data_IF_116696840137
#
_entry.id   IF_116696840137
#
_cell.length_a   1.000
_cell.length_b   1.000
_cell.length_c   1.000
_cell.angle_alpha   90.00
_cell.angle_beta   90.00
_cell.angle_gamma   90.00
#
_symmetry.space_group_name_H-M   'P 1'
#
loop_
_entity.id
_entity.type
_entity.pdbx_description
1 polymer ?
#
# COMPACT_ATOMS: atom_id res chain seq x y z
N UNK A 1 -22.85 -16.39 0.98
CA UNK A 1 -22.68 -14.80 -0.05
C UNK A 1 -21.05 -14.83 -0.15
N UNK A 2 -21.35 -14.40 -2.10
CA UNK A 2 -19.42 -14.62 -2.96
C UNK A 2 -18.52 -13.98 -2.37
N UNK A 3 -17.74 -14.60 -1.80
CA UNK A 3 -16.74 -13.43 -0.91
C UNK A 3 -15.74 -12.43 -1.93
N UNK A 4 -15.95 -11.00 -1.55
CA UNK A 4 -15.71 -9.97 -2.75
C UNK A 4 -13.97 -9.75 -2.29
N UNK A 5 -12.71 -9.01 -3.12
CA UNK A 5 -11.86 -8.41 -2.54
C UNK A 5 -11.88 -7.39 -1.43
N UNK A 6 -13.03 -6.39 -1.03
CA UNK A 6 -13.02 -5.99 0.01
C UNK A 6 -13.60 -6.43 1.42
N UNK A 7 -14.43 -7.11 1.08
CA UNK A 7 -14.86 -8.23 2.27
C UNK A 7 -13.41 -9.04 2.78
N UNK A 8 -12.80 -9.50 1.76
CA UNK A 8 -11.43 -10.12 2.65
C UNK A 8 -10.86 -9.36 3.05
N UNK A 9 -10.32 -8.13 2.85
CA UNK A 9 -9.57 -7.01 3.31
C UNK A 9 -10.27 -6.42 4.42
N UNK A 10 -11.51 -6.76 4.85
CA UNK A 10 -11.70 -6.20 5.97
C UNK A 10 -12.07 -7.44 6.95
N UNK A 11 -12.06 -8.37 6.47
CA UNK A 11 -12.27 -10.09 7.20
C UNK A 11 -10.61 -10.22 7.85
N UNK A 12 -9.47 -9.36 6.85
CA UNK A 12 -7.94 -9.59 7.22
C UNK A 12 -7.47 -8.64 8.21
N UNK A 13 -8.34 -7.61 8.16
CA UNK A 13 -8.26 -6.22 9.13
C UNK A 13 -8.50 -6.66 10.64
N UNK A 14 -10.22 -7.15 10.48
CA UNK A 14 -10.38 -7.56 11.83
C UNK A 14 -9.78 -8.71 12.07
N UNK A 15 -9.59 -9.35 11.90
CA UNK A 15 -8.88 -10.59 12.18
C UNK A 15 -7.26 -10.16 13.15
N UNK A 16 -6.47 -9.51 12.33
CA UNK A 16 -5.22 -9.04 12.76
C UNK A 16 -5.65 -7.96 14.35
N UNK A 17 -6.74 -7.34 14.03
CA UNK A 17 -7.41 -6.53 14.78
C UNK A 17 -7.44 -7.81 16.70
N UNK A 18 -8.35 -8.55 16.15
CA UNK A 18 -8.72 -9.21 17.55
C UNK A 18 -7.49 -10.27 17.72
N UNK A 19 -6.71 -10.87 17.18
CA UNK A 19 -5.37 -11.56 17.01
C UNK A 19 -4.42 -10.53 18.12
N UNK A 20 -4.07 -8.95 16.96
CA UNK A 20 -3.26 -8.46 18.41
C UNK A 20 -3.81 -8.23 19.26
N UNK A 21 -5.07 -8.17 20.17
CA UNK A 21 -5.73 -7.81 21.49
C UNK A 21 -5.59 -8.93 22.02
N UNK A 22 -5.80 -10.32 21.24
CA UNK A 22 -5.73 -11.62 22.22
C UNK A 22 -3.87 -11.63 22.83
N UNK A 23 -3.00 -11.06 21.82
CA UNK A 23 -1.61 -11.54 22.51
C UNK A 23 -1.22 -10.47 23.41
N UNK A 24 -1.95 -9.33 23.23
CA UNK A 24 -1.33 -7.96 24.02
C UNK A 24 -2.42 -8.19 25.24
N UNK A 25 -3.28 -9.66 25.55
CA UNK A 25 -4.48 -9.55 26.39
C UNK A 25 -3.51 -9.39 27.51
N UNK A 26 -3.71 -8.84 29.51
CA UNK A 26 -3.72 -8.67 30.41
C UNK A 26 -3.89 -10.02 30.92
N UNK A 27 -2.94 -10.58 32.13
CA UNK A 27 -3.56 -11.85 32.47
C UNK A 27 -4.95 -12.28 33.11
N UNK A 28 -5.31 -11.02 33.51
CA UNK A 28 -7.00 -10.62 34.22
C UNK A 28 -7.41 -10.79 33.47
N UNK A 29 -7.75 -10.31 32.34
CA UNK A 29 -8.98 -10.76 31.44
C UNK A 29 -8.68 -11.23 30.15
N UNK A 30 -7.80 -11.91 30.33
CA UNK A 30 -7.62 -13.33 29.35
C UNK A 30 -8.83 -13.80 28.54
N UNK A 31 -9.07 -14.61 29.26
CA UNK A 31 -10.49 -15.59 29.43
C UNK A 31 -11.49 -14.59 28.31
N UNK A 32 -11.72 -13.54 29.34
CA UNK A 32 -13.04 -12.57 28.28
C UNK A 32 -12.09 -12.11 26.69
N UNK A 33 -11.33 -11.60 26.83
CA UNK A 33 -10.35 -11.60 25.18
C UNK A 33 -10.18 -12.64 24.39
N UNK A 34 -9.55 -14.03 24.75
CA UNK A 34 -9.67 -14.98 24.27
C UNK A 34 -11.45 -15.33 23.41
N UNK A 35 -12.29 -15.22 25.05
CA UNK A 35 -13.80 -15.80 23.83
C UNK A 35 -14.03 -14.70 22.98
N UNK A 36 -13.86 -13.58 22.57
CA UNK A 36 -14.20 -12.79 21.80
C UNK A 36 -13.24 -12.84 20.14
N UNK A 37 -12.08 -13.36 20.78
CA UNK A 37 -11.52 -13.61 19.72
C UNK A 37 -12.08 -15.31 19.14
N UNK A 38 -12.27 -16.17 19.62
CA UNK A 38 -12.64 -17.10 19.19
C UNK A 38 -14.71 -16.84 18.92
N UNK A 39 -14.76 -15.94 19.41
CA UNK A 39 -16.73 -15.73 18.47
C UNK A 39 -16.72 -15.28 17.40
N UNK A 40 -15.07 -14.25 17.32
CA UNK A 40 -14.77 -13.55 15.84
C UNK A 40 -14.36 -14.73 15.10
N UNK A 41 -13.29 -15.86 15.13
CA UNK A 41 -13.16 -16.99 14.34
C UNK A 41 -14.50 -18.05 14.34
N UNK A 42 -15.51 -18.10 14.71
CA UNK A 42 -16.69 -18.95 14.44
C UNK A 42 -17.63 -17.79 13.53
N UNK A 43 -17.38 -17.19 13.76
CA UNK A 43 -19.00 -16.12 13.19
C UNK A 43 -18.03 -15.59 11.73
N UNK A 44 -17.16 -15.58 11.36
CA UNK A 44 -16.13 -15.18 9.95
C UNK A 44 -16.14 -16.82 9.45
N UNK A 45 -17.05 -17.05 8.48
CA UNK A 45 -17.07 -18.67 7.62
C UNK A 45 -15.96 -18.75 7.16
N UNK A 46 -15.24 -17.76 6.03
CA UNK A 46 -14.29 -18.38 5.17
C UNK A 46 -13.18 -18.90 5.97
N UNK A 47 -12.90 -18.14 7.73
CA UNK A 47 -11.70 -18.41 8.43
C UNK A 47 -12.17 -19.38 9.27
N UNK A 48 -13.75 -19.92 9.42
CA UNK A 48 -14.26 -20.87 10.45
C UNK A 48 -14.34 -22.30 9.36
N UNK A 49 -14.69 -21.98 8.38
CA UNK A 49 -14.80 -22.74 7.00
C UNK A 49 -13.70 -23.76 6.63
N UNK A 50 -12.10 -22.57 7.18
CA UNK A 50 -10.93 -23.30 6.94
C UNK A 50 -10.45 -24.56 8.31
N UNK A 51 -10.71 -23.45 9.57
CA UNK A 51 -10.52 -24.64 10.67
C UNK A 51 -11.57 -25.84 10.11
N UNK A 52 -12.45 -25.92 10.26
CA UNK A 52 -13.20 -27.52 10.37
C UNK A 52 -13.09 -27.91 8.81
N UNK A 53 -12.24 -27.27 7.86
CA UNK A 53 -11.81 -28.67 6.76
C UNK A 53 -10.30 -28.60 7.27
N UNK A 54 -9.39 -28.64 8.51
CA UNK A 54 -8.64 -29.48 9.15
C UNK A 54 -9.20 -30.84 9.63
N UNK A 55 -10.46 -31.04 10.07
CA UNK A 55 -11.16 -32.02 10.30
C UNK A 55 -11.06 -32.12 12.13
N UNK A 56 -12.16 -32.93 12.45
CA UNK A 56 -12.09 -33.05 13.94
C UNK A 56 -10.56 -33.22 14.96
N UNK A 57 -11.17 -32.85 16.03
CA UNK A 57 -9.81 -32.98 16.95
C UNK A 57 -9.91 -34.53 17.52
N UNK A 58 -8.90 -35.20 17.54
CA UNK A 58 -9.18 -36.81 17.51
C UNK A 58 -8.37 -36.40 19.05
N UNK A 59 -7.75 -35.78 19.93
CA UNK A 59 -7.24 -35.38 21.32
C UNK A 59 -8.35 -35.64 22.48
N UNK A 60 -7.86 -36.26 23.40
CA UNK A 60 -9.07 -35.59 24.35
C UNK A 60 -8.39 -34.52 25.06
N UNK A 61 -8.69 -33.44 24.84
CA UNK A 61 -8.84 -32.35 24.88
C UNK A 61 -9.05 -31.98 26.77
N UNK A 62 -10.13 -32.79 26.89
CA UNK A 62 -10.43 -32.39 28.78
C UNK A 62 -8.65 -33.29 29.35
N UNK A 63 -8.66 -34.06 28.87
CA UNK A 63 -7.77 -34.64 29.68
C UNK A 63 -6.20 -34.61 29.79
N UNK A 64 -6.51 -33.39 28.39
CA UNK A 64 -4.94 -32.97 28.00
C UNK A 64 -4.58 -31.91 28.35
N UNK A 65 -5.71 -31.03 29.00
CA UNK A 65 -5.59 -30.02 29.69
C UNK A 65 -5.69 -30.01 31.06
N UNK A 66 -6.51 -30.77 31.58
CA UNK A 66 -6.39 -31.40 33.18
C UNK A 66 -4.80 -31.84 33.63
N UNK A 67 -4.06 -32.68 32.69
CA UNK A 67 -2.41 -32.74 32.83
C UNK A 67 -1.88 -31.55 32.96
N UNK A 68 -1.96 -30.84 31.94
CA UNK A 68 -1.08 -30.04 31.94
C UNK A 68 -1.51 -28.98 33.27
N UNK A 69 -2.60 -28.57 33.69
CA UNK A 69 -3.00 -27.76 34.82
C UNK A 69 -2.29 -28.57 36.22
N UNK A 70 -2.79 -29.77 36.09
CA UNK A 70 -1.81 -30.64 37.59
C UNK A 70 -0.05 -30.79 37.27
N UNK A 71 -0.09 -31.05 36.38
CA UNK A 71 1.77 -30.43 36.07
C UNK A 71 2.73 -29.39 36.87
N UNK A 72 1.76 -28.21 37.23
CA UNK A 72 2.18 -26.98 37.64
C UNK A 72 3.27 -26.22 36.73
N UNK A 73 2.98 -26.91 35.51
CA UNK A 73 3.92 -25.84 34.59
C UNK A 73 5.05 -26.65 34.24
N UNK A 74 5.14 -28.21 34.22
CA UNK A 74 5.85 -28.93 34.11
C UNK A 74 5.68 -29.75 32.63
N UNK A 75 4.37 -29.62 32.32
CA UNK A 75 3.95 -29.98 31.19
C UNK A 75 3.52 -28.38 30.32
N UNK A 76 3.65 -28.71 28.95
CA UNK A 76 2.84 -27.58 27.61
C UNK A 76 2.43 -28.32 26.94
N UNK A 77 1.57 -27.83 26.26
CA UNK A 77 0.56 -28.51 24.97
C UNK A 77 0.81 -28.90 24.26
N UNK A 78 1.37 -30.32 23.37
CA UNK A 78 1.75 -30.34 22.17
C UNK A 78 0.96 -29.99 21.22
N UNK A 79 1.02 -29.30 20.31
CA UNK A 79 -0.26 -28.97 19.05
C UNK A 79 -0.15 -29.96 17.93
N UNK A 80 0.56 -31.14 17.87
CA UNK A 80 0.77 -31.81 16.71
C UNK A 80 1.50 -31.95 15.59
N UNK A 81 1.85 -32.71 14.98
CA UNK A 81 2.87 -33.21 14.03
C UNK A 81 2.40 -31.97 12.62
N UNK A 82 1.47 -31.99 12.51
CA UNK A 82 0.84 -31.60 11.04
C UNK A 82 0.63 -30.42 11.41
N UNK A 83 0.34 -29.40 10.10
CA UNK A 83 -0.69 -27.70 10.06
C UNK A 83 -2.03 -28.29 10.04
N UNK A 84 -2.46 -29.31 9.51
CA UNK A 84 -3.87 -29.68 10.06
C UNK A 84 -4.12 -30.24 11.14
N UNK A 85 -3.32 -30.83 12.44
CA UNK A 85 -3.21 -31.20 13.34
C UNK A 85 -3.31 -29.58 13.98
N UNK A 86 -2.61 -28.90 14.33
CA UNK A 86 -1.93 -28.45 14.57
C UNK A 86 -3.12 -27.09 15.11
N UNK A 87 -3.58 -26.96 14.01
CA UNK A 87 -5.29 -26.06 13.37
C UNK A 87 -6.45 -26.31 14.52
N UNK A 88 -6.24 -27.85 14.44
CA UNK A 88 -8.06 -27.99 14.75
C UNK A 88 -7.38 -28.37 16.60
N UNK A 89 -6.05 -28.63 16.91
CA UNK A 89 -6.11 -28.63 18.43
C UNK A 89 -6.01 -27.58 19.06
N UNK A 90 -5.37 -27.03 18.66
CA UNK A 90 -5.31 -25.60 19.50
C UNK A 90 -5.98 -25.07 19.55
N UNK A 91 -7.60 -24.61 18.43
CA UNK A 91 -8.47 -24.57 18.27
C UNK A 91 -9.19 -25.14 19.25
N UNK A 92 -9.62 -26.15 19.56
CA UNK A 92 -9.68 -27.30 20.55
C UNK A 92 -9.73 -26.81 21.66
N UNK A 93 -8.13 -26.91 22.37
CA UNK A 93 -8.00 -26.61 23.39
C UNK A 93 -8.11 -25.27 23.86
N UNK A 94 -7.51 -24.16 22.98
CA UNK A 94 -8.38 -22.53 23.55
C UNK A 94 -10.30 -22.60 23.29
N UNK A 95 -11.10 -23.41 22.65
CA UNK A 95 -12.11 -23.33 22.83
C UNK A 95 -12.51 -24.39 24.23
N UNK A 96 -11.92 -24.88 24.48
CA UNK A 96 -11.92 -25.90 25.91
C UNK A 96 -11.99 -24.61 27.16
N UNK A 97 -10.86 -24.09 27.25
CA UNK A 97 -10.01 -22.98 28.05
C UNK A 97 -10.68 -22.05 28.02
N UNK A 98 -11.87 -21.51 26.96
CA UNK A 98 -12.66 -20.52 27.07
C UNK A 98 -14.06 -20.81 27.68
N UNK A 99 -14.61 -21.86 27.03
CA UNK A 99 -15.79 -22.66 27.20
C UNK A 99 -16.05 -23.04 28.94
N UNK A 100 -15.00 -23.26 29.94
CA UNK A 100 -14.77 -23.92 30.87
C UNK A 100 -14.49 -22.61 31.63
N UNK A 101 -14.65 -21.45 31.32
CA UNK A 101 -13.74 -20.32 32.08
C UNK A 101 -12.29 -20.29 32.95
N UNK A 102 -10.89 -21.04 32.26
CA UNK A 102 -10.38 -21.61 32.64
C UNK A 102 -9.01 -20.36 32.71
N UNK A 103 -8.17 -19.90 34.13
CA UNK A 103 -7.82 -19.11 34.19
C UNK A 103 -6.07 -19.55 34.16
N UNK A 104 -5.32 -19.22 33.01
CA UNK A 104 -3.95 -19.76 32.22
C UNK A 104 -3.23 -19.12 32.91
N UNK A 105 -3.20 -18.50 33.87
CA UNK A 105 -2.27 -17.95 34.02
C UNK A 105 -1.10 -18.32 35.18
N UNK A 106 -1.77 -19.18 36.34
CA UNK A 106 -1.31 -19.92 37.18
C UNK A 106 -0.67 -21.24 36.90
N UNK A 107 -1.24 -22.06 36.06
CA UNK A 107 -0.70 -23.25 35.93
C UNK A 107 -0.68 -23.43 34.59
N UNK A 108 -1.17 -23.18 33.21
CA UNK A 108 -1.04 -23.39 32.19
C UNK A 108 -0.09 -22.40 31.65
N UNK A 109 0.30 -21.26 31.66
CA UNK A 109 1.23 -20.28 30.82
C UNK A 109 2.52 -20.65 31.89
N UNK A 110 2.81 -20.91 32.93
CA UNK A 110 3.64 -21.00 34.07
C UNK A 110 4.77 -22.00 32.82
N UNK A 111 3.93 -23.50 32.43
CA UNK A 111 4.76 -23.85 31.55
C UNK A 111 5.58 -23.44 30.24
N UNK A 112 5.52 -22.59 29.89
CA UNK A 112 5.69 -21.64 29.05
C UNK A 112 6.71 -20.58 28.72
N UNK A 113 6.87 -20.28 30.47
CA UNK A 113 8.02 -19.31 30.83
C UNK A 113 8.21 -19.83 32.02
N UNK A 114 8.91 -21.06 32.43
CA UNK A 114 9.26 -20.94 34.05
C UNK A 114 10.22 -20.50 34.99
N UNK A 115 10.97 -19.51 34.34
CA UNK A 115 11.37 -19.00 35.00
C UNK A 115 10.79 -17.31 35.03
N UNK A 116 9.55 -17.29 34.54
CA UNK A 116 8.89 -15.81 34.82
C UNK A 116 8.72 -15.88 35.98
N UNK A 117 8.65 -14.73 36.44
CA UNK A 117 8.69 -13.78 38.12
C UNK A 117 7.53 -13.18 37.96
N UNK A 118 6.49 -12.88 36.91
CA UNK A 118 5.30 -12.18 36.69
C UNK A 118 4.42 -12.90 36.06
N UNK A 119 3.23 -13.04 36.30
CA UNK A 119 2.50 -13.48 35.52
C UNK A 119 1.87 -13.29 33.98
N UNK A 120 1.85 -12.19 33.74
CA UNK A 120 2.57 -11.62 32.50
C UNK A 120 3.16 -12.14 31.10
N UNK A 121 4.34 -12.08 31.79
CA UNK A 121 5.18 -12.28 30.91
C UNK A 121 5.08 -13.90 30.65
N UNK A 122 4.15 -15.20 31.62
CA UNK A 122 4.42 -16.81 31.10
C UNK A 122 2.99 -16.21 30.09
N UNK A 123 1.88 -15.25 30.43
CA UNK A 123 0.75 -15.17 29.61
C UNK A 123 1.13 -15.03 28.09
N UNK A 124 2.46 -14.02 27.51
CA UNK A 124 3.10 -13.59 26.94
C UNK A 124 3.52 -14.68 26.40
N UNK A 125 4.31 -15.58 26.94
CA UNK A 125 5.31 -16.65 26.35
C UNK A 125 4.22 -17.96 25.95
N UNK A 126 3.04 -18.33 26.54
CA UNK A 126 2.08 -18.95 25.95
C UNK A 126 1.43 -18.64 24.58
N UNK A 127 1.18 -17.43 24.44
CA UNK A 127 0.54 -16.53 23.30
C UNK A 127 1.86 -16.54 22.35
N UNK A 128 3.10 -16.40 22.44
CA UNK A 128 3.97 -16.61 21.61
C UNK A 128 4.46 -17.88 21.09
N UNK A 129 4.44 -19.24 22.32
CA UNK A 129 4.76 -20.30 21.97
C UNK A 129 3.41 -21.15 21.56
N UNK A 130 1.92 -20.96 21.76
CA UNK A 130 1.03 -21.61 21.62
C UNK A 130 -0.11 -20.96 20.47
N UNK A 131 -0.19 -20.12 20.82
CA UNK A 131 -1.29 -19.51 20.27
C UNK A 131 -0.85 -18.71 18.80
N UNK A 132 0.04 -18.14 18.92
CA UNK A 132 0.82 -17.68 17.84
C UNK A 132 0.86 -18.47 16.02
N UNK A 133 0.98 -19.75 16.33
CA UNK A 133 1.04 -20.83 16.07
C UNK A 133 -0.93 -21.05 14.88
N UNK A 134 -1.72 -21.09 15.54
CA UNK A 134 -3.12 -20.74 15.27
C UNK A 134 -3.16 -19.67 14.64
N UNK A 135 -2.77 -18.31 14.84
CA UNK A 135 -2.80 -16.80 14.00
C UNK A 135 -1.99 -17.27 12.83
N UNK A 136 -1.00 -17.70 12.68
CA UNK A 136 -0.09 -17.54 11.72
C UNK A 136 -0.66 -18.65 10.47
N UNK A 137 -1.00 -19.74 10.97
CA UNK A 137 -1.73 -20.75 10.12
C UNK A 137 -3.32 -20.23 9.24
N UNK A 138 -3.95 -19.24 9.80
CA UNK A 138 -5.51 -18.60 9.60
C UNK A 138 -4.53 -17.24 8.62
N UNK A 139 -3.87 -16.70 8.90
CA UNK A 139 -3.18 -15.19 8.18
C UNK A 139 -2.56 -15.36 7.31
N UNK A 140 -1.80 -16.92 7.21
CA UNK A 140 -1.35 -17.32 5.89
C UNK A 140 -2.32 -18.09 4.71
N UNK A 141 -3.49 -18.86 5.30
CA UNK A 141 -4.75 -19.14 4.70
C UNK A 141 -5.65 -17.76 3.80
N UNK A 142 -5.87 -16.88 4.82
CA UNK A 142 -6.20 -15.39 4.45
C UNK A 142 -5.71 -14.79 3.43
N UNK A 143 -4.35 -14.65 3.37
CA UNK A 143 -3.16 -14.32 2.41
C UNK A 143 -3.84 -15.25 1.21
N UNK A 144 -3.12 -16.49 0.99
CA UNK A 144 -2.96 -17.44 -0.12
C UNK A 144 -5.04 -17.17 -0.72
N UNK A 145 -5.90 -17.03 -0.16
CA UNK A 145 -7.45 -16.46 -0.50
C UNK A 145 -7.18 -15.29 -1.37
N UNK A 146 -6.36 -13.95 -0.41
CA UNK A 146 -5.86 -13.07 -1.62
C UNK A 146 -5.01 -13.15 -2.61
N UNK A 147 -4.63 -13.93 -2.62
CA UNK A 147 -3.27 -13.87 -3.79
C UNK A 147 -4.72 -14.87 -5.32
N UNK A 148 -5.19 -15.72 -4.57
CA UNK A 148 -6.23 -16.07 -5.49
C UNK A 148 -6.92 -15.43 -6.23
N UNK A 149 -7.34 -14.58 -5.16
CA UNK A 149 -8.40 -13.20 -5.56
C UNK A 149 -7.94 -12.95 -6.48
N UNK A 150 -6.59 -12.45 -6.55
CA UNK A 150 -5.63 -11.34 -7.27
C UNK A 150 -5.55 -10.22 -6.58
N UNK A 151 -5.90 -10.25 -5.23
CA UNK A 151 -5.27 -9.17 -4.49
C UNK A 151 -3.94 -8.29 -4.75
N UNK A 152 -2.80 -9.11 -4.71
CA UNK A 152 -1.37 -9.14 -5.07
C UNK A 152 -1.02 -8.85 -6.15
N UNK A 153 -2.16 -8.88 -7.00
CA UNK A 153 -2.03 -8.05 -8.75
C UNK A 153 -1.37 -6.50 -9.13
N UNK A 154 -0.38 -6.55 -8.83
CA UNK A 154 -0.09 -5.26 -8.57
C UNK A 154 -0.36 -4.65 -10.41
N UNK A 155 -1.35 -4.04 -10.38
CA UNK A 155 -1.17 -3.82 -12.09
C UNK A 155 -0.22 -2.99 -12.79
N UNK A 156 0.37 -3.63 -13.75
CA UNK A 156 1.64 -3.11 -14.35
C UNK A 156 1.16 -2.15 -15.26
N UNK A 157 0.96 -1.01 -15.06
CA UNK A 157 0.93 0.34 -16.37
C UNK A 157 2.10 0.22 -17.25
N UNK A 158 1.98 -0.25 -18.24
CA UNK A 158 2.97 -0.03 -19.69
C UNK A 158 2.27 1.59 -20.06
N UNK A 159 2.64 2.40 -19.71
CA UNK A 159 2.54 3.81 -20.16
C UNK A 159 3.54 4.08 -20.77
N UNK A 160 3.07 4.42 -22.32
CA UNK A 160 4.27 5.39 -22.97
C UNK A 160 3.00 6.40 -23.29
N UNK A 161 3.91 7.30 -22.57
CA UNK A 161 3.51 9.15 -22.52
C UNK A 161 4.55 9.69 -23.80
N UNK A 162 3.74 9.69 -25.01
CA UNK A 162 4.77 10.73 -26.03
C UNK A 162 4.97 12.19 -25.89
N UNK A 163 3.79 12.99 -24.73
CA UNK A 163 3.67 14.26 -24.60
C UNK A 163 2.31 14.28 -23.38
N UNK A 164 3.06 14.57 -22.75
CA UNK A 164 1.71 15.02 -21.60
C UNK A 164 2.20 14.20 -19.91
N UNK A 165 1.33 14.43 -19.32
CA UNK A 165 1.72 13.85 -18.11
C UNK A 165 0.85 12.12 -17.89
N UNK A 166 1.36 11.13 -17.11
CA UNK A 166 0.46 9.87 -16.75
C UNK A 166 -0.05 10.02 -15.50
N UNK A 167 -0.94 9.94 -15.38
CA UNK A 167 -2.11 10.03 -14.04
C UNK A 167 -2.42 8.34 -14.17
N UNK A 168 -1.50 8.09 -12.74
CA UNK A 168 -1.93 6.08 -12.83
C UNK A 168 -2.63 6.32 -11.11
N UNK A 169 -4.85 6.10 -11.70
CA UNK A 169 -5.05 5.72 -10.12
C UNK A 169 -5.14 4.30 -9.80
N UNK A 170 -4.84 3.68 -8.82
CA UNK A 170 -5.08 2.81 -8.04
C UNK A 170 -6.40 2.47 -7.22
N UNK A 171 -6.77 1.34 -6.90
CA UNK A 171 -7.64 0.92 -6.06
C UNK A 171 -9.05 1.83 -6.19
N UNK A 172 -9.77 1.87 -6.88
CA UNK A 172 -10.56 2.92 -7.50
C UNK A 172 -11.01 4.37 -7.35
N UNK A 173 -10.04 4.97 -7.56
CA UNK A 173 -9.85 6.17 -7.01
C UNK A 173 -10.18 7.03 -8.85
N UNK A 174 -11.19 8.03 -8.13
CA UNK A 174 -11.24 8.66 -9.49
C UNK A 174 -10.24 9.90 -9.34
N UNK A 175 -9.60 10.00 -10.96
CA UNK A 175 -8.65 11.13 -11.05
C UNK A 175 -9.25 11.79 -12.41
N UNK A 176 -9.26 13.17 -11.93
CA UNK A 176 -9.72 14.48 -12.71
C UNK A 176 -8.91 14.81 -13.34
N UNK A 177 -8.49 13.99 -14.52
CA UNK A 177 -6.78 15.13 -14.83
C UNK A 177 -7.40 16.02 -15.81
N UNK A 178 -6.99 16.89 -16.35
CA UNK A 178 -6.85 18.10 -16.96
C UNK A 178 -5.24 18.26 -17.74
N UNK A 179 -5.32 17.78 -18.90
CA UNK A 179 -4.50 17.73 -19.65
C UNK A 179 -4.09 18.82 -20.97
N UNK A 180 -3.25 19.30 -20.09
CA UNK A 180 -2.85 20.62 -21.66
C UNK A 180 -1.65 20.24 -22.51
N UNK A 181 -2.36 19.33 -23.51
CA UNK A 181 -1.08 19.31 -24.50
C UNK A 181 -0.67 21.11 -25.17
N UNK A 182 0.23 21.22 -25.21
CA UNK A 182 0.72 22.18 -25.71
C UNK A 182 1.46 22.81 -24.71
N UNK A 183 1.95 24.26 -25.18
CA UNK A 183 2.65 25.19 -24.11
C UNK A 183 1.68 26.06 -24.22
N UNK A 184 1.50 26.57 -22.54
CA UNK A 184 0.47 27.48 -22.58
C UNK A 184 0.27 28.53 -23.43
N UNK A 185 -0.52 28.66 -24.39
CA UNK A 185 -0.79 28.87 -25.69
C UNK A 185 -0.99 31.03 -25.49
N UNK A 186 -1.16 31.57 -24.06
CA UNK A 186 -1.64 32.39 -23.85
C UNK A 186 -0.55 33.31 -23.38
N UNK A 187 0.55 32.39 -22.65
CA UNK A 187 1.76 32.93 -22.29
C UNK A 187 2.86 33.10 -23.07
N UNK A 188 2.84 31.77 -23.91
CA UNK A 188 3.51 32.24 -25.24
C UNK A 188 3.33 33.51 -26.07
N UNK A 189 1.92 33.56 -25.78
CA UNK A 189 1.84 34.78 -27.02
C UNK A 189 2.00 36.03 -26.66
N UNK A 190 1.88 36.36 -24.85
CA UNK A 190 2.70 37.54 -24.07
C UNK A 190 3.93 37.69 -24.32
N UNK A 191 4.40 36.15 -24.43
CA UNK A 191 5.93 36.47 -24.69
C UNK A 191 6.81 36.72 -25.57
N UNK A 192 5.95 36.59 -26.95
CA UNK A 192 6.00 36.99 -28.07
C UNK A 192 5.97 37.93 -28.89
N UNK A 193 4.44 38.55 -28.13
CA UNK A 193 4.26 40.11 -28.09
C UNK A 193 4.85 41.12 -27.50
N UNK A 194 5.40 40.77 -26.25
CA UNK A 194 6.39 41.33 -25.47
C UNK A 194 7.85 41.94 -26.22
N UNK A 195 7.88 40.60 -27.04
CA UNK A 195 9.28 40.79 -28.23
C UNK A 195 9.09 41.42 -29.55
N UNK A 196 7.67 41.62 -29.96
CA UNK A 196 7.40 42.46 -31.02
C UNK A 196 7.57 44.21 -30.37
N UNK A 197 7.44 44.39 -29.09
CA UNK A 197 7.77 45.57 -28.67
C UNK A 197 8.82 45.88 -29.03
N UNK A 198 10.02 45.06 -28.45
CA UNK A 198 11.07 45.21 -28.40
C UNK A 198 11.93 45.63 -29.18
N UNK A 199 11.49 44.99 -30.44
CA UNK A 199 12.07 44.95 -31.83
C UNK A 199 12.34 46.33 -32.55
N UNK A 200 11.21 47.29 -32.10
CA UNK A 200 11.46 48.67 -32.52
C UNK A 200 12.67 49.65 -32.30
N UNK A 201 13.44 49.01 -31.75
CA UNK A 201 14.78 49.75 -31.14
C UNK A 201 16.06 49.21 -31.85
N UNK A 202 15.62 47.89 -32.59
CA UNK A 202 16.75 47.45 -33.63
C UNK A 202 17.00 48.35 -34.79
N UNK A 203 17.79 47.83 -36.00
CA UNK A 203 18.48 48.39 -37.35
C UNK A 203 16.96 47.28 -37.85
N UNK A 204 16.51 47.87 -38.82
CA UNK A 204 15.82 47.22 -40.31
C UNK A 204 15.93 45.91 -40.57
N UNK A 205 16.98 45.52 -40.32
CA UNK A 205 18.00 44.04 -40.90
C UNK A 205 17.63 43.26 -39.61
N UNK A 206 18.07 43.72 -38.67
CA UNK A 206 17.46 42.81 -37.54
C UNK A 206 16.11 42.81 -37.08
N UNK A 207 15.43 43.54 -37.61
CA UNK A 207 13.99 43.68 -37.32
C UNK A 207 13.41 42.73 -37.89
N UNK A 208 13.61 42.29 -39.41
CA UNK A 208 12.99 41.84 -40.20
C UNK A 208 13.51 40.05 -39.69
N UNK A 209 14.79 39.85 -39.25
CA UNK A 209 15.30 38.28 -38.94
C UNK A 209 14.39 38.55 -38.14
N UNK A 210 14.51 38.71 -36.46
CA UNK A 210 13.50 38.74 -35.33
C UNK A 210 11.68 38.29 -35.83
N UNK A 211 11.44 39.07 -36.57
CA UNK A 211 10.10 39.03 -36.80
C UNK A 211 9.94 37.84 -37.77
N UNK A 212 10.83 37.53 -38.10
CA UNK A 212 10.81 35.76 -38.69
C UNK A 212 10.84 34.88 -38.06
N UNK A 213 12.05 34.74 -36.93
CA UNK A 213 12.05 33.84 -36.05
C UNK A 213 10.93 33.88 -35.18
N UNK A 214 10.43 34.59 -34.57
CA UNK A 214 9.36 34.76 -33.63
C UNK A 214 8.38 34.21 -34.66
N UNK A 215 7.93 34.59 -35.13
CA UNK A 215 6.52 33.50 -36.68
C UNK A 215 7.27 31.89 -36.24
N UNK A 216 8.55 31.85 -36.89
CA UNK A 216 8.78 29.83 -36.68
C UNK A 216 8.38 29.57 -35.58
N UNK A 217 8.43 30.06 -34.63
CA UNK A 217 8.61 29.76 -33.48
C UNK A 217 6.79 29.58 -33.00
N UNK A 218 6.33 30.46 -32.99
CA UNK A 218 4.72 30.31 -33.02
C UNK A 218 4.35 29.73 -33.50
N UNK A 219 4.73 29.55 -35.25
CA UNK A 219 3.92 28.20 -35.17
C UNK A 219 4.29 26.74 -35.51
N UNK A 220 5.27 26.41 -35.05
CA UNK A 220 5.72 25.28 -34.46
C UNK A 220 5.25 25.03 -33.03
N UNK A 221 5.68 25.62 -32.48
CA UNK A 221 4.78 25.86 -30.63
C UNK A 221 3.36 25.51 -30.85
N UNK A 222 2.73 25.61 -31.79
CA UNK A 222 1.21 25.46 -31.75
C UNK A 222 0.90 24.76 -32.97
N UNK A 223 1.99 23.95 -33.66
CA UNK A 223 1.19 22.65 -34.46
C UNK A 223 1.33 21.36 -33.63
N UNK A 224 0.59 20.11 -34.69
CA UNK A 224 0.64 19.19 -34.30
C UNK A 224 1.87 18.62 -34.10
N UNK A 225 2.29 18.57 -34.95
CA UNK A 225 3.99 18.18 -35.28
C UNK A 225 5.16 18.92 -35.51
N UNK A 226 5.68 19.47 -34.34
CA UNK A 226 6.27 20.77 -34.44
C UNK A 226 7.94 20.08 -34.85
N UNK A 227 8.38 20.72 -35.55
CA UNK A 227 9.81 20.77 -35.96
C UNK A 227 10.71 21.23 -35.22
N UNK A 228 11.19 20.85 -33.92
CA UNK A 228 11.80 21.25 -32.98
C UNK A 228 13.57 21.78 -33.73
N UNK A 229 13.83 20.74 -34.50
CA UNK A 229 15.52 22.04 -35.35
C UNK A 229 14.59 23.17 -35.76
N UNK A 230 13.68 23.24 -36.27
CA UNK A 230 13.24 24.66 -36.86
C UNK A 230 12.97 25.38 -35.36
N UNK A 231 12.74 25.34 -34.47
CA UNK A 231 12.19 26.32 -33.39
C UNK A 231 13.83 26.46 -33.03
N UNK A 232 14.92 25.42 -32.59
CA UNK A 232 16.39 25.68 -32.18
C UNK A 232 16.73 26.20 -33.46
N UNK A 233 17.11 26.31 -34.36
CA UNK A 233 17.34 27.23 -35.64
C UNK A 233 17.16 28.89 -34.88
N UNK A 234 15.73 29.12 -34.71
CA UNK A 234 14.94 30.03 -34.64
C UNK A 234 15.62 31.05 -32.98
N UNK A 235 15.52 30.34 -31.99
CA UNK A 235 16.11 30.55 -30.67
C UNK A 235 17.96 30.86 -30.89
N UNK A 236 18.31 30.48 -31.38
CA UNK A 236 19.52 30.63 -31.64
C UNK A 236 19.91 31.37 -32.38
N UNK A 237 19.15 31.74 -33.38
CA UNK A 237 19.21 33.17 -34.24
C UNK A 237 18.94 34.08 -33.75
N UNK A 238 17.94 34.28 -32.43
CA UNK A 238 17.54 35.50 -31.80
C UNK A 238 18.54 35.76 -30.77
N UNK A 239 19.13 34.52 -30.39
CA UNK A 239 20.12 34.92 -29.13
C UNK A 239 21.66 35.31 -29.86
N UNK A 240 21.84 35.23 -30.99
CA UNK A 240 22.73 35.86 -31.68
C UNK A 240 22.48 37.21 -31.89
N UNK A 241 21.80 37.75 -31.93
CA UNK A 241 20.88 39.42 -32.43
C UNK A 241 21.75 40.28 -31.51
N UNK A 242 22.92 40.87 -31.48
CA UNK A 242 22.98 42.43 -30.58
C UNK A 242 21.68 43.03 -30.54
N UNK A 243 21.33 43.49 -29.63
CA UNK A 243 19.90 44.61 -29.27
C UNK A 243 20.37 44.90 -27.54
N UNK A 244 19.57 45.95 -27.21
CA UNK A 244 19.03 46.39 -25.91
C UNK A 244 19.06 44.96 -24.97
N UNK A 245 19.51 45.09 -23.44
CA UNK A 245 19.29 44.72 -22.51
C UNK A 245 18.25 44.14 -22.30
N UNK A 246 17.00 45.04 -22.94
CA UNK A 246 16.06 44.60 -22.28
C UNK A 246 15.14 43.32 -23.57
N UNK A 247 15.72 43.58 -24.74
CA UNK A 247 16.04 42.46 -25.98
C UNK A 247 16.53 41.35 -25.56
N UNK A 248 18.00 41.16 -24.74
CA UNK A 248 18.71 40.02 -24.54
C UNK A 248 17.54 39.13 -22.88
N UNK A 249 17.19 40.43 -22.11
CA UNK A 249 16.21 39.68 -21.33
C UNK A 249 15.14 38.77 -22.06
N UNK A 250 14.30 39.32 -22.77
CA UNK A 250 13.04 39.02 -23.18
C UNK A 250 13.70 37.69 -24.34
N UNK A 251 14.66 37.69 -24.62
CA UNK A 251 15.53 36.47 -25.75
C UNK A 251 15.36 35.17 -24.34
N UNK A 252 16.17 35.47 -23.37
CA UNK A 252 16.62 34.48 -22.62
C UNK A 252 15.17 33.90 -22.00
N UNK A 253 13.94 35.02 -21.41
CA UNK A 253 12.83 34.28 -21.03
C UNK A 253 12.42 33.23 -21.88
N UNK A 254 12.36 33.69 -23.48
CA UNK A 254 11.77 33.00 -24.68
C UNK A 254 12.29 31.56 -24.53
N UNK A 255 13.19 31.74 -24.69
CA UNK A 255 14.47 30.62 -24.29
C UNK A 255 14.40 29.69 -23.16
N UNK A 256 13.95 29.73 -22.10
CA UNK A 256 13.64 29.29 -20.63
C UNK A 256 12.06 28.48 -20.71
N UNK A 257 11.18 29.65 -21.63
CA UNK A 257 9.62 29.02 -21.68
C UNK A 257 10.17 28.02 -23.09
N UNK A 258 10.30 28.05 -24.36
CA UNK A 258 10.32 26.62 -25.06
C UNK A 258 11.31 26.04 -25.06
N UNK A 259 12.53 26.12 -24.70
CA UNK A 259 13.45 24.96 -24.32
C UNK A 259 12.81 23.59 -23.93
N UNK A 260 11.94 23.66 -22.47
CA UNK A 260 11.25 22.65 -22.51
C UNK A 260 10.53 21.97 -23.14
N UNK A 261 10.18 22.75 -24.05
CA UNK A 261 9.10 21.46 -25.07
C UNK A 261 9.81 21.31 -26.29
N UNK A 262 10.77 21.15 -26.34
CA UNK A 262 11.82 20.98 -27.51
C UNK A 262 12.52 19.83 -26.78
#
# INVERSE_FOLDING_TARGET
MKLNKNDLRKIQYDFNSYSNRLLQANYMDYADVLRKYLNYLTNTPVVFDYIQSCGTCDMDVEGTVKDVQQSCGGLIFVPGDTEKEEIRNIYAILKYIADHNIEIYYDIARGYAPSASKFQEAVKAFNERFVMILIQHIERYLTKVGIDMGLDERAVYNVTVKNGQAIIATDGSTVNATNHVGADTVELKKLLDSKRESVKYLDSENQEAVSECLEVIENESTSEKPKKSMVKTALSTLSAIKGTAEFGAAVTALVQFVAPLL
#
